data_IF_733432856400
#
_entry.id   IF_733432856400
#
_cell.length_a   1.000
_cell.length_b   1.000
_cell.length_c   1.000
_cell.angle_alpha   90.00
_cell.angle_beta   90.00
_cell.angle_gamma   90.00
#
_symmetry.space_group_name_H-M   'P 1'
#
loop_
_entity.id
_entity.type
_entity.pdbx_description
1 polymer ?
#
# COMPACT_ATOMS: atom_id res chain seq x y z
N UNK A 1 -5.01 -1.27 6.39
CA UNK A 1 -4.75 -2.56 6.02
C UNK A 1 -3.20 -2.50 6.01
N UNK A 2 -2.29 -3.51 7.22
CA UNK A 2 -1.38 -3.70 7.44
C UNK A 2 -0.87 -4.90 6.37
N UNK A 3 0.78 -4.56 5.47
CA UNK A 3 0.66 -5.98 4.77
C UNK A 3 1.91 -6.45 4.83
N UNK A 4 1.64 -7.89 5.56
CA UNK A 4 2.88 -8.69 5.83
C UNK A 4 3.39 -9.33 4.43
N UNK A 5 4.74 -8.95 4.28
CA UNK A 5 5.31 -9.41 3.11
C UNK A 5 6.17 -10.39 3.77
N UNK A 6 7.00 -11.65 3.58
CA UNK A 6 7.29 -12.75 3.65
C UNK A 6 8.26 -12.85 2.57
N UNK A 7 9.70 -12.35 2.25
CA UNK A 7 10.89 -12.80 1.55
C UNK A 7 11.51 -13.45 1.60
N UNK A 8 11.96 -15.02 1.10
CA UNK A 8 13.17 -15.69 1.04
C UNK A 8 13.68 -16.18 -0.07
N UNK A 9 15.15 -15.36 0.08
CA UNK A 9 15.80 -15.69 -0.89
C UNK A 9 16.93 -16.61 -0.65
N UNK A 10 17.28 -17.37 -1.70
CA UNK A 10 18.26 -18.44 -1.64
C UNK A 10 19.49 -17.84 -2.89
N UNK A 11 20.82 -17.81 -2.79
CA UNK A 11 21.93 -17.41 -3.45
C UNK A 11 22.31 -18.69 -3.69
N UNK A 12 22.36 -18.94 -5.34
CA UNK A 12 23.20 -20.42 -5.48
C UNK A 12 24.25 -19.45 -6.25
N UNK A 13 25.80 -19.63 -6.25
CA UNK A 13 26.50 -19.30 -6.74
C UNK A 13 27.66 -19.56 -7.15
N UNK A 14 28.41 -20.01 -8.48
CA UNK A 14 29.54 -21.03 -8.46
C UNK A 14 30.71 -19.98 -8.81
N UNK A 15 31.84 -19.86 -8.19
CA UNK A 15 32.91 -19.28 -8.76
C UNK A 15 33.67 -17.98 -7.97
N UNK A 16 35.06 -17.78 -7.68
CA UNK A 16 35.53 -16.82 -6.78
C UNK A 16 35.75 -15.47 -8.02
N UNK A 17 35.04 -14.64 -7.45
CA UNK A 17 36.19 -13.19 -7.88
C UNK A 17 36.16 -11.96 -6.67
N UNK A 18 36.72 -11.58 -5.65
CA UNK A 18 36.39 -10.54 -5.08
C UNK A 18 37.37 -9.13 -5.71
N UNK A 19 36.24 -8.70 -5.92
CA UNK A 19 36.71 -7.14 -6.34
C UNK A 19 35.80 -5.65 -5.86
N UNK A 20 36.73 -4.98 -5.22
CA UNK A 20 35.81 -3.87 -4.40
C UNK A 20 34.97 -2.98 -5.23
N UNK A 21 33.62 -3.08 -4.99
CA UNK A 21 33.33 -1.70 -5.96
C UNK A 21 31.88 -1.67 -5.02
N UNK A 22 31.91 -0.07 -5.10
CA UNK A 22 30.66 0.87 -4.40
C UNK A 22 29.01 0.44 -5.04
N UNK A 23 28.82 -0.73 -4.74
CA UNK A 23 27.61 -0.75 -5.47
C UNK A 23 26.95 -1.84 -3.94
N UNK A 24 25.81 -0.82 -3.57
CA UNK A 24 25.11 -0.76 -2.33
C UNK A 24 24.33 -2.27 -2.11
N UNK A 25 24.68 -3.51 -1.61
CA UNK A 25 23.90 -4.84 -1.77
C UNK A 25 22.58 -3.99 -0.84
N UNK A 26 21.36 -4.08 -1.22
CA UNK A 26 20.16 -3.81 -0.41
C UNK A 26 18.96 -4.69 -1.08
N UNK A 27 17.70 -4.91 -0.44
CA UNK A 27 16.79 -4.96 -0.60
C UNK A 27 15.70 -3.82 0.16
N UNK A 28 14.86 -4.02 -1.42
CA UNK A 28 13.69 -2.52 -1.50
C UNK A 28 12.05 -3.54 -1.54
N UNK A 29 11.18 -3.81 -0.62
CA UNK A 29 9.95 -3.96 -1.23
C UNK A 29 8.97 -2.85 -0.97
N UNK A 30 8.46 -2.66 -1.94
CA UNK A 30 7.99 -1.74 -2.67
C UNK A 30 6.29 -2.48 -3.06
N UNK A 31 5.29 -1.39 -2.42
CA UNK A 31 3.93 -1.22 -2.83
C UNK A 31 3.39 -0.63 -4.05
N UNK A 32 2.88 -1.53 -4.86
CA UNK A 32 2.87 -0.58 -6.77
C UNK A 32 1.28 -0.53 -6.82
N UNK A 33 0.90 0.62 -7.14
CA UNK A 33 -0.58 0.55 -7.58
C UNK A 33 -0.53 1.02 -9.08
N UNK A 34 -1.29 -0.14 -10.01
CA UNK A 34 -1.20 0.12 -11.57
C UNK A 34 -2.52 0.92 -11.39
N UNK A 35 -2.41 1.92 -12.03
CA UNK A 35 -4.24 2.41 -12.66
C UNK A 35 -4.05 2.20 -14.12
N UNK A 36 -5.37 1.80 -14.60
CA UNK A 36 -5.16 2.09 -16.20
C UNK A 36 -6.35 2.79 -16.29
N UNK A 37 -6.23 3.46 -17.21
CA UNK A 37 -7.31 4.48 -17.68
C UNK A 37 -7.80 4.02 -18.95
N UNK A 38 -8.88 2.88 -19.23
CA UNK A 38 -9.29 2.45 -20.53
C UNK A 38 -9.84 3.14 -21.55
N UNK A 39 -10.70 4.47 -21.12
CA UNK A 39 -11.29 5.28 -22.12
C UNK A 39 -10.08 6.06 -22.76
N UNK A 40 -8.40 6.42 -22.27
CA UNK A 40 -7.55 6.94 -23.17
C UNK A 40 -6.46 6.02 -22.90
N UNK A 41 -6.35 4.95 -23.44
CA UNK A 41 -5.55 4.07 -22.69
C UNK A 41 -4.51 4.28 -22.19
N UNK A 42 -4.29 5.03 -21.01
CA UNK A 42 -3.90 5.71 -20.22
C UNK A 42 -3.45 4.42 -18.94
N UNK A 43 -2.14 4.65 -18.52
CA UNK A 43 -1.30 3.49 -17.46
C UNK A 43 -0.68 4.28 -16.87
N UNK A 44 -0.54 4.21 -15.64
CA UNK A 44 -0.36 4.46 -14.50
C UNK A 44 0.55 3.47 -13.50
N UNK A 45 1.80 3.65 -13.10
CA UNK A 45 2.53 2.56 -12.22
C UNK A 45 3.06 3.70 -11.29
N UNK A 46 2.56 3.45 -9.70
CA UNK A 46 2.97 4.38 -8.82
C UNK A 46 3.41 3.71 -7.50
N UNK A 47 4.48 3.66 -6.98
CA UNK A 47 5.10 3.48 -5.25
C UNK A 47 4.09 4.12 -4.78
N UNK A 48 2.70 3.31 -4.18
CA UNK A 48 2.25 3.77 -2.93
C UNK A 48 3.08 3.68 -1.49
N UNK A 49 3.89 2.30 -1.10
CA UNK A 49 4.59 2.46 0.16
C UNK A 49 6.27 1.82 -0.63
N UNK A 50 6.90 2.05 0.32
CA UNK A 50 8.71 1.17 0.03
C UNK A 50 9.61 1.47 1.76
N UNK A 51 9.96 0.21 1.92
CA UNK A 51 11.03 0.28 2.40
C UNK A 51 12.23 -0.57 2.38
N UNK A 52 13.38 0.00 2.45
CA UNK A 52 14.91 -0.63 2.06
C UNK A 52 15.35 -0.95 2.95
N UNK A 53 16.52 -2.15 2.98
CA UNK A 53 17.04 -2.98 4.38
C UNK A 53 18.19 -3.15 3.76
N UNK A 54 19.32 -3.29 4.03
CA UNK A 54 20.27 -3.26 4.11
C UNK A 54 21.05 -5.10 5.15
N UNK A 55 19.93 -4.76 6.00
CA UNK A 55 20.12 -6.48 6.89
C UNK A 55 20.45 -7.62 6.27
N UNK A 56 21.09 -8.37 6.29
CA UNK A 56 21.58 -9.75 6.08
C UNK A 56 22.06 -9.74 4.31
N UNK A 57 22.52 -8.50 4.13
CA UNK A 57 23.08 -8.13 2.46
C UNK A 57 25.11 -8.20 3.40
N UNK A 58 25.86 -8.32 2.22
CA UNK A 58 25.59 -9.40 1.18
C UNK A 58 24.84 -10.52 1.87
N UNK A 59 24.18 -11.47 0.47
CA UNK A 59 23.84 -12.92 0.91
C UNK A 59 25.02 -13.82 0.37
N UNK A 60 25.53 -14.53 1.44
CA UNK A 60 26.39 -15.46 1.15
C UNK A 60 25.96 -16.84 -0.04
N UNK A 61 27.05 -16.60 -0.94
CA UNK A 61 26.72 -18.15 -1.78
C UNK A 61 26.07 -19.01 -0.88
N UNK A 62 25.18 -19.90 -0.93
CA UNK A 62 24.68 -21.01 -0.32
C UNK A 62 23.83 -20.73 1.13
N UNK A 63 23.68 -19.36 0.95
CA UNK A 63 23.12 -18.84 2.47
C UNK A 63 21.84 -18.45 1.92
N UNK A 64 20.42 -18.85 2.95
CA UNK A 64 18.96 -18.38 2.70
C UNK A 64 18.83 -17.37 3.62
N UNK A 65 18.67 -16.12 2.87
CA UNK A 65 17.74 -15.56 4.41
C UNK A 65 16.61 -15.15 3.76
N UNK A 66 15.64 -15.05 5.02
CA UNK A 66 14.51 -14.99 5.31
C UNK A 66 13.64 -13.80 6.28
N UNK A 67 13.26 -12.89 5.80
CA UNK A 67 13.12 -11.47 6.59
C UNK A 67 11.13 -11.01 6.21
N UNK A 68 10.95 -10.90 7.12
CA UNK A 68 9.56 -9.94 7.36
C UNK A 68 9.82 -8.52 7.15
N UNK A 69 8.68 -7.98 6.16
CA UNK A 69 8.47 -6.75 5.83
C UNK A 69 7.08 -6.04 6.51
N UNK A 70 7.16 -5.48 7.05
CA UNK A 70 5.59 -5.01 6.88
C UNK A 70 5.72 -3.19 6.63
N UNK A 71 4.63 -3.04 5.85
CA UNK A 71 3.88 -1.75 4.67
C UNK A 71 2.80 -1.69 5.06
N UNK A 72 2.61 -0.04 4.67
CA UNK A 72 1.19 0.46 5.29
C UNK A 72 1.38 1.31 4.12
N UNK A 73 0.37 1.20 3.20
CA UNK A 73 0.05 1.66 1.99
C UNK A 73 -0.94 2.76 2.49
N UNK A 74 -0.63 4.02 2.57
CA UNK A 74 -1.64 5.09 3.21
C UNK A 74 -1.98 6.20 2.03
N UNK A 75 -3.02 6.91 1.82
CA UNK A 75 -2.94 8.04 0.96
C UNK A 75 -2.76 8.94 1.31
N UNK A 76 -2.30 9.38 3.02
CA UNK A 76 -1.60 10.74 3.78
C UNK A 76 -0.38 10.67 3.32
N UNK A 77 0.18 9.33 2.63
CA UNK A 77 2.01 9.72 2.26
C UNK A 77 2.08 9.83 0.76
N UNK A 78 1.32 9.82 0.11
CA UNK A 78 0.79 10.16 -1.11
C UNK A 78 0.53 11.61 -2.05
N UNK A 79 -0.59 11.88 -0.69
CA UNK A 79 -1.27 12.90 -1.08
C UNK A 79 -0.82 13.96 -2.23
N UNK A 80 0.96 14.12 -2.41
CA UNK A 80 1.86 15.12 -3.30
C UNK A 80 2.05 14.44 -4.20
N UNK A 81 1.65 13.15 -4.85
CA UNK A 81 2.42 12.33 -5.95
C UNK A 81 0.53 12.51 -6.82
N UNK A 82 1.23 12.91 -7.56
CA UNK A 82 -0.17 12.97 -9.21
C UNK A 82 0.08 10.96 -9.78
N UNK A 83 -1.14 10.89 -10.34
CA UNK A 83 -1.44 9.77 -10.70
C UNK A 83 -1.70 8.88 -10.04
N UNK A 84 -1.74 9.00 -8.90
CA UNK A 84 -2.34 7.46 -7.92
C UNK A 84 -3.65 7.69 -7.59
N UNK A 85 -4.55 6.83 -8.15
CA UNK A 85 -6.02 6.53 -8.00
C UNK A 85 -5.97 6.58 -6.38
N UNK A 86 -7.31 7.60 -6.28
CA UNK A 86 -7.78 7.87 -4.97
C UNK A 86 -9.34 7.50 -4.76
N UNK A 87 -10.30 7.16 -3.93
CA UNK A 87 -11.62 7.09 -3.40
C UNK A 87 -12.01 7.94 -2.84
N UNK A 88 -11.78 9.48 -3.16
CA UNK A 88 -11.95 10.65 -2.82
C UNK A 88 -11.28 11.50 -3.29
N UNK A 89 -11.74 12.67 -3.22
CA UNK A 89 -10.75 14.04 -3.78
C UNK A 89 -9.74 14.86 -2.93
N UNK A 90 -8.59 14.93 -3.42
CA UNK A 90 -7.52 15.03 -2.55
C UNK A 90 -7.49 15.68 -1.46
N UNK A 91 -8.42 17.30 -1.33
CA UNK A 91 -8.44 18.25 -0.71
C UNK A 91 -9.38 17.38 1.13
N UNK A 92 -10.16 16.32 0.51
CA UNK A 92 -11.10 15.98 1.53
C UNK A 92 -10.13 15.08 2.45
N UNK A 93 -10.47 15.18 3.97
CA UNK A 93 -9.44 14.83 5.35
C UNK A 93 -9.30 13.03 5.23
N UNK A 94 -10.87 12.28 4.98
CA UNK A 94 -10.54 10.98 4.97
C UNK A 94 -10.78 10.45 3.44
N UNK A 95 -9.78 10.76 2.98
CA UNK A 95 -9.34 10.02 1.62
C UNK A 95 -8.50 8.98 1.84
N UNK A 96 -9.16 7.56 1.02
CA UNK A 96 -8.07 6.65 0.68
C UNK A 96 -7.58 6.41 -0.19
N UNK A 97 -6.62 5.33 -0.36
CA UNK A 97 -5.93 4.49 -1.75
C UNK A 97 -7.11 3.94 -2.44
N UNK A 98 -7.53 4.02 -3.22
CA UNK A 98 -8.52 2.99 -4.43
C UNK A 98 -8.64 2.00 -4.09
N UNK A 99 -9.29 0.79 -3.85
CA UNK A 99 -9.96 -0.45 -3.91
C UNK A 99 -9.88 -0.86 -4.98
N UNK A 100 -8.72 -2.42 -5.26
CA UNK A 100 -8.39 -3.04 -6.79
C UNK A 100 -10.02 -3.14 -7.05
N UNK A 101 -9.49 -3.06 -8.26
CA UNK A 101 -11.34 -3.71 -9.15
C UNK A 101 -10.85 -5.07 -9.55
N UNK A 102 -12.11 -5.86 -9.28
CA UNK A 102 -12.51 -7.17 -8.65
C UNK A 102 -12.41 -7.97 -10.46
N UNK A 103 -13.11 -7.12 -11.43
CA UNK A 103 -14.04 -7.51 -12.53
C UNK A 103 -13.05 -6.65 -13.64
N UNK A 104 -11.82 -7.37 -14.59
CA UNK A 104 -11.22 -6.56 -15.58
C UNK A 104 -11.70 -6.23 -16.77
N UNK A 105 -12.25 -8.02 -17.11
CA UNK A 105 -12.86 -8.28 -18.56
C UNK A 105 -13.31 -7.49 -19.11
N UNK A 106 -14.27 -6.58 -18.64
CA UNK A 106 -15.40 -5.81 -19.35
C UNK A 106 -15.36 -4.50 -18.39
N UNK A 107 -13.92 -3.88 -17.57
CA UNK A 107 -14.21 -2.30 -16.72
C UNK A 107 -14.07 -1.29 -17.90
N UNK A 108 -15.06 -0.67 -17.71
CA UNK A 108 -14.87 0.39 -18.47
C UNK A 108 -14.54 1.82 -17.62
N UNK A 109 -13.12 2.68 -17.51
CA UNK A 109 -12.85 3.27 -16.72
C UNK A 109 -11.56 3.58 -16.13
N UNK A 110 -11.57 3.29 -15.09
CA UNK A 110 -10.08 3.19 -14.25
C UNK A 110 -10.36 2.00 -13.42
N UNK A 111 -9.48 0.91 -13.96
CA UNK A 111 -9.41 -0.56 -13.49
C UNK A 111 -7.72 -0.11 -12.00
N UNK A 112 -8.12 -0.77 -11.39
CA UNK A 112 -7.20 -0.65 -10.50
C UNK A 112 -6.72 -1.60 -10.18
N UNK A 113 -5.11 -2.04 -10.06
CA UNK A 113 -5.07 -3.38 -9.22
C UNK A 113 -3.12 -2.84 -8.47
N UNK A 114 -2.90 -3.53 -7.51
CA UNK A 114 -2.25 -3.55 -6.67
C UNK A 114 -1.27 -4.78 -6.32
N UNK A 115 0.34 -4.66 -6.11
CA UNK A 115 1.33 -5.53 -6.07
C UNK A 115 2.58 -5.54 -5.40
N UNK A 116 2.83 -6.32 -4.82
CA UNK A 116 3.88 -5.90 -3.86
C UNK A 116 5.48 -6.54 -4.63
N UNK A 117 5.97 -5.31 -5.09
CA UNK A 117 7.46 -6.03 -5.73
C UNK A 117 8.39 -5.74 -4.92
N UNK A 118 9.49 -6.86 -4.78
CA UNK A 118 10.62 -7.25 -3.67
C UNK A 118 11.63 -6.86 -4.75
N UNK A 119 12.89 -6.31 -4.78
CA UNK A 119 13.97 -6.21 -5.96
C UNK A 119 15.36 -6.55 -4.75
N UNK A 120 15.70 -7.39 -5.09
CA UNK A 120 17.03 -7.43 -4.79
C UNK A 120 18.29 -7.41 -5.33
N UNK A 121 18.97 -6.21 -4.58
CA UNK A 121 20.26 -5.89 -4.98
C UNK A 121 21.82 -6.57 -4.83
N UNK A 122 22.54 -7.13 -5.70
CA UNK A 122 23.12 -8.44 -5.12
C UNK A 122 24.54 -7.96 -5.86
N UNK A 123 24.91 -6.46 -5.66
CA UNK A 123 26.49 -6.10 -6.28
C UNK A 123 26.31 -6.04 -7.63
N UNK A 124 27.33 -5.56 -8.09
CA UNK A 124 28.13 -5.10 -9.41
C UNK A 124 28.16 -6.02 -10.51
N UNK A 125 28.02 -7.18 -9.68
CA UNK A 125 28.22 -8.46 -10.47
C UNK A 125 26.74 -9.72 -10.35
N UNK A 126 25.96 -9.48 -9.82
CA UNK A 126 25.13 -10.32 -9.09
C UNK A 126 23.87 -9.63 -9.94
N UNK A 127 23.50 -8.94 -10.40
CA UNK A 127 22.46 -7.69 -10.88
C UNK A 127 21.44 -7.26 -10.28
N UNK A 128 19.88 -7.39 -10.32
CA UNK A 128 18.91 -7.39 -9.84
C UNK A 128 17.70 -8.38 -9.70
N UNK A 129 17.58 -8.80 -8.84
CA UNK A 129 16.55 -9.64 -8.59
C UNK A 129 15.42 -9.42 -8.12
N UNK A 130 14.08 -9.32 -9.23
CA UNK A 130 13.08 -8.56 -9.20
C UNK A 130 11.58 -9.91 -9.34
N UNK A 131 10.73 -9.18 -7.87
CA UNK A 131 9.47 -10.90 -7.71
C UNK A 131 8.61 -9.49 -7.26
N UNK A 132 7.57 -10.02 -7.91
CA UNK A 132 5.72 -9.37 -8.18
C UNK A 132 5.13 -10.27 -7.82
N UNK A 133 3.85 -9.72 -6.50
CA UNK A 133 3.50 -10.55 -6.14
C UNK A 133 1.48 -9.49 -6.09
N UNK A 134 0.87 -9.71 -6.45
CA UNK A 134 -0.03 -9.15 -6.61
C UNK A 134 -1.11 -9.51 -5.44
N UNK A 135 -1.51 -8.19 -5.19
CA UNK A 135 -3.07 -8.70 -3.94
C UNK A 135 -4.14 -7.10 -4.19
N UNK A 136 -5.07 -7.53 -3.51
CA UNK A 136 -5.75 -7.06 -3.49
C UNK A 136 -6.38 -6.20 -2.18
N UNK A 137 -6.44 -4.98 -2.60
CA UNK A 137 -7.12 -4.24 -1.26
C UNK A 137 -8.34 -3.72 -1.28
N UNK A 138 -9.08 -3.77 -0.62
CA UNK A 138 -10.43 -3.25 -0.25
C UNK A 138 -10.85 -2.97 0.96
N UNK A 139 -11.74 -1.84 0.65
CA UNK A 139 -12.49 -1.30 2.02
C UNK A 139 -12.63 -2.07 3.27
N UNK A 140 -12.67 -1.68 4.14
CA UNK A 140 -13.17 -2.86 5.25
C UNK A 140 -14.50 -3.12 5.20
N UNK A 141 -14.57 -4.41 5.53
CA UNK A 141 -16.10 -4.79 5.56
C UNK A 141 -17.44 -4.43 6.94
N UNK A 142 -18.19 -3.75 6.83
CA UNK A 142 -19.19 -2.84 7.54
C UNK A 142 -19.34 -3.75 8.84
N UNK A 143 -19.48 -5.28 8.81
CA UNK A 143 -19.18 -6.14 10.40
C UNK A 143 -17.89 -5.64 11.15
N UNK A 144 -17.01 -5.51 10.71
CA UNK A 144 -15.71 -4.80 11.27
C UNK A 144 -15.61 -3.54 11.93
N UNK A 145 -16.47 -2.32 10.84
CA UNK A 145 -16.59 -1.26 11.40
C UNK A 145 -17.14 -1.28 12.70
N UNK A 146 -18.41 -2.21 13.13
CA UNK A 146 -19.40 -2.09 14.18
C UNK A 146 -18.32 -2.18 15.90
N UNK A 147 -17.32 -3.28 15.26
CA UNK A 147 -16.14 -3.06 16.91
C UNK A 147 -15.52 -2.34 17.04
N UNK A 148 -15.16 -1.27 16.21
CA UNK A 148 -14.20 -0.15 15.98
C UNK A 148 -15.14 0.95 16.85
N UNK A 149 -16.27 1.18 16.54
CA UNK A 149 -17.59 1.98 16.86
C UNK A 149 -18.03 1.44 18.26
N UNK A 150 -18.18 0.25 18.47
CA UNK A 150 -18.28 -0.52 19.65
C UNK A 150 -17.71 0.11 21.42
N UNK A 151 -16.88 0.72 21.39
CA UNK A 151 -15.47 1.06 22.60
C UNK A 151 -15.95 2.36 22.49
N UNK A 152 -17.03 3.48 22.00
CA UNK A 152 -17.43 4.53 22.16
C UNK A 152 -18.74 4.57 22.93
N UNK A 153 -19.64 3.51 22.59
CA UNK A 153 -21.04 3.77 23.19
C UNK A 153 -21.36 3.26 24.45
N UNK A 154 -20.36 3.35 25.63
CA UNK A 154 -20.24 2.62 26.79
C UNK A 154 -20.71 3.30 28.14
N UNK A 155 -20.83 4.98 27.50
CA UNK A 155 -20.74 6.13 28.51
C UNK A 155 -22.25 6.34 28.49
N UNK A 156 -23.62 6.26 27.31
CA UNK A 156 -24.53 6.97 26.96
C UNK A 156 -25.98 5.77 27.11
N UNK A 157 -26.00 4.82 27.98
CA UNK A 157 -26.99 4.22 28.40
C UNK A 157 -27.63 4.11 29.44
N UNK A 158 -28.23 4.78 29.35
CA UNK A 158 -29.45 5.73 30.41
C UNK A 158 -30.38 6.47 30.03
N UNK A 159 -31.71 6.27 29.64
CA UNK A 159 -32.79 7.00 28.93
C UNK A 159 -32.46 6.91 27.22
N UNK A 160 -33.72 6.04 26.52
CA UNK A 160 -34.86 6.26 26.83
C UNK A 160 -35.39 4.75 25.54
N UNK A 161 -36.35 3.73 25.92
CA UNK A 161 -36.64 2.73 25.49
C UNK A 161 -37.51 3.85 24.34
N UNK A 162 -38.10 2.93 23.08
CA UNK A 162 -38.95 2.98 22.01
C UNK A 162 -38.82 4.11 20.87
N UNK A 163 -38.54 3.11 19.66
CA UNK A 163 -38.91 3.19 18.50
C UNK A 163 -38.51 4.42 17.96
N UNK A 164 -37.69 5.81 18.19
CA UNK A 164 -37.13 6.41 17.26
C UNK A 164 -35.76 6.41 16.79
N UNK A 165 -35.36 5.99 15.57
CA UNK A 165 -34.01 6.10 15.26
C UNK A 165 -34.41 7.81 15.51
N UNK A 166 -33.27 7.76 16.47
CA UNK A 166 -32.52 9.31 16.35
C UNK A 166 -31.92 9.21 15.29
N UNK A 167 -32.69 10.11 14.25
CA UNK A 167 -32.07 10.58 13.24
C UNK A 167 -31.42 12.02 13.21
N UNK A 168 -29.87 11.74 13.48
CA UNK A 168 -29.19 12.76 13.43
C UNK A 168 -28.57 13.49 11.65
N UNK A 169 -29.65 14.34 11.52
CA UNK A 169 -29.30 15.19 10.67
C UNK A 169 -27.53 15.93 10.18
N UNK A 170 -26.73 14.91 9.85
CA UNK A 170 -25.62 15.95 9.29
C UNK A 170 -25.58 16.60 7.75
N UNK A 171 -24.67 17.57 7.74
CA UNK A 171 -24.64 17.90 6.09
C UNK A 171 -23.83 17.00 5.56
N UNK A 172 -24.15 16.96 4.17
CA UNK A 172 -23.61 15.84 2.96
C UNK A 172 -22.86 16.05 2.61
N UNK A 173 -22.35 18.02 3.00
CA UNK A 173 -20.97 18.58 2.52
C UNK A 173 -19.47 17.94 3.47
N UNK A 174 -18.77 17.03 2.41
CA UNK A 174 -17.73 16.53 3.09
C UNK A 174 -16.74 17.57 3.40
N UNK A 175 -16.32 17.50 5.09
CA UNK A 175 -14.98 18.46 5.44
C UNK A 175 -14.44 18.06 4.66
N UNK A 176 -13.66 19.69 3.98
CA UNK A 176 -12.69 20.15 3.63
C UNK A 176 -11.10 20.01 4.42
N UNK A 177 -9.81 19.42 4.52
CA UNK A 177 -8.77 20.15 4.84
C UNK A 177 -8.23 20.91 4.42
N UNK A 178 -7.81 22.37 5.19
CA UNK A 178 -7.45 23.66 4.80
C UNK A 178 -6.07 23.31 4.52
N UNK A 179 -5.26 24.03 3.40
CA UNK A 179 -4.08 23.42 3.74
C UNK A 179 -3.53 24.80 4.56
N UNK A 180 -2.53 24.58 5.43
CA UNK A 180 -1.56 25.30 6.03
C UNK A 180 -0.70 26.18 4.83
N UNK A 181 -0.95 26.44 4.15
CA UNK A 181 -0.17 27.55 3.12
C UNK A 181 1.20 27.75 4.19
N UNK A 182 2.04 27.26 3.92
CA UNK A 182 3.31 27.61 4.71
C UNK A 182 4.01 28.85 3.66
N UNK A 183 4.25 30.16 4.14
CA UNK A 183 4.32 31.17 3.13
C UNK A 183 6.32 31.44 4.09
#
# INVERSE_FOLDING_TARGET
>A
MLLLINASFRYVDSGWIKQESLSEENIKVTVIQNTEVTMVNGHYHKAVASIDSKEGCPIIPGATLTKVFYLLPSAENNKNKRGIALDGMLKEGDTNLASSTLNTSDALGIVISYMVRVRLYMGAIGGELVADVPFKLTSPTPEKQKEVSNMQKRVKKQLSREMSADLVFEDFARRRQFSEDNE
#
